data_IF_141647518429
#
_entry.id   IF_141647518429
#
_cell.length_a   1.000
_cell.length_b   1.000
_cell.length_c   1.000
_cell.angle_alpha   90.00
_cell.angle_beta   90.00
_cell.angle_gamma   90.00
#
_symmetry.space_group_name_H-M   'P 1'
#
loop_
_entity.id
_entity.type
_entity.pdbx_description
1 polymer ?
#
# COMPACT_ATOMS: atom_id res chain seq x y z
N UNK A 1 -9.10 61.13 -32.30
CA UNK A 1 -8.88 61.01 -30.76
C UNK A 1 -9.11 59.62 -30.74
N UNK A 2 -8.10 58.83 -30.51
CA UNK A 2 -8.06 57.56 -29.58
C UNK A 2 -9.35 57.87 -28.53
N UNK A 3 -9.21 56.30 -28.28
CA UNK A 3 -10.21 55.47 -27.38
C UNK A 3 -9.56 53.97 -27.59
N UNK A 4 -9.42 53.71 -25.91
CA UNK A 4 -8.43 52.27 -26.03
C UNK A 4 -8.63 51.05 -25.62
N UNK A 5 -8.15 50.20 -25.45
CA UNK A 5 -7.58 48.99 -24.39
C UNK A 5 -7.29 47.57 -24.95
N UNK A 6 -6.11 47.10 -24.86
CA UNK A 6 -5.71 46.11 -24.00
C UNK A 6 -6.57 44.93 -23.37
N UNK A 7 -5.95 43.98 -23.55
CA UNK A 7 -4.28 43.14 -23.14
C UNK A 7 -5.24 41.24 -23.85
N UNK A 8 -3.88 41.05 -24.04
CA UNK A 8 -3.70 39.22 -23.56
C UNK A 8 -4.83 38.13 -23.77
N UNK A 9 -4.24 37.54 -25.06
CA UNK A 9 -4.59 36.01 -25.28
C UNK A 9 -3.06 35.40 -25.01
N UNK A 10 -3.21 34.69 -23.62
CA UNK A 10 -3.44 33.04 -23.38
C UNK A 10 -1.76 32.61 -23.46
N UNK A 11 -1.09 32.23 -22.86
CA UNK A 11 0.10 31.59 -22.34
C UNK A 11 -0.09 30.40 -22.66
N UNK A 12 0.64 30.13 -23.51
CA UNK A 12 0.47 28.09 -24.26
C UNK A 12 2.30 27.97 -23.97
N UNK A 13 2.54 27.15 -22.48
CA UNK A 13 3.69 26.69 -22.11
C UNK A 13 3.02 25.02 -21.50
N UNK A 14 3.08 24.49 -22.69
CA UNK A 14 3.49 22.85 -22.49
C UNK A 14 4.17 21.90 -21.98
N UNK A 15 4.57 21.02 -20.16
CA UNK A 15 5.12 20.26 -20.54
C UNK A 15 6.46 20.74 -19.60
N UNK A 16 6.46 20.59 -18.35
CA UNK A 16 7.52 20.26 -17.29
C UNK A 16 6.77 18.99 -16.73
N UNK A 17 7.07 17.80 -17.15
CA UNK A 17 7.56 16.70 -16.30
C UNK A 17 7.43 16.68 -14.86
N UNK A 18 7.08 15.74 -13.84
CA UNK A 18 8.08 14.92 -12.44
C UNK A 18 7.17 15.65 -11.57
N UNK A 19 6.39 14.94 -10.82
CA UNK A 19 7.09 14.21 -9.31
C UNK A 19 5.11 13.19 -9.01
N UNK A 20 5.38 12.41 -7.98
CA UNK A 20 4.12 11.28 -7.89
C UNK A 20 3.57 12.38 -6.97
N UNK A 21 1.96 12.04 -7.09
CA UNK A 21 0.80 11.83 -6.56
C UNK A 21 1.60 11.00 -5.03
N UNK A 22 1.91 12.29 -4.14
CA UNK A 22 1.88 12.15 -2.76
C UNK A 22 0.27 11.11 -2.20
N UNK A 23 0.25 10.15 -1.99
CA UNK A 23 -0.85 9.06 -1.22
C UNK A 23 -0.95 9.47 0.24
N UNK A 24 -1.15 11.15 -0.10
CA UNK A 24 -2.26 12.16 1.53
C UNK A 24 -3.11 10.91 1.98
N UNK A 25 -2.44 10.59 3.22
CA UNK A 25 -3.17 9.33 4.62
C UNK A 25 -4.42 10.15 4.86
N UNK A 26 -5.56 9.44 3.79
CA UNK A 26 -6.88 9.83 3.62
C UNK A 26 -7.87 8.71 4.30
N UNK A 27 -8.57 9.26 5.21
CA UNK A 27 -10.12 9.10 5.43
C UNK A 27 -10.72 8.54 4.50
N UNK A 28 -10.54 9.62 3.18
CA UNK A 28 -11.63 9.20 2.27
C UNK A 28 -10.35 8.23 1.05
N UNK A 29 -9.43 6.98 1.46
CA UNK A 29 -8.78 6.05 0.47
C UNK A 29 -9.27 4.95 0.87
N UNK A 30 -9.90 5.00 -0.75
CA UNK A 30 -10.47 3.69 -0.82
C UNK A 30 -10.56 2.43 -0.53
N UNK A 31 -9.73 2.47 0.07
CA UNK A 31 -9.06 0.88 0.88
C UNK A 31 -9.55 1.23 2.69
N UNK A 32 -9.45 2.09 2.84
CA UNK A 32 -9.77 2.49 4.29
C UNK A 32 -11.22 2.44 4.40
N UNK A 33 -12.07 2.85 2.98
CA UNK A 33 -13.77 2.88 3.29
C UNK A 33 -14.08 1.81 3.23
N UNK A 34 -13.47 0.30 2.41
CA UNK A 34 -13.55 -1.10 2.33
C UNK A 34 -13.67 -1.60 3.52
N UNK A 35 -12.81 -1.41 3.80
CA UNK A 35 -12.38 -2.18 5.26
C UNK A 35 -13.40 -1.83 6.25
N UNK A 36 -13.29 -0.43 6.64
CA UNK A 36 -15.05 -0.12 7.27
C UNK A 36 -16.15 -0.83 6.84
N UNK A 37 -16.48 -0.67 5.87
CA UNK A 37 -17.45 -1.09 5.28
C UNK A 37 -17.77 -2.63 5.47
N UNK A 38 -16.56 -3.27 5.20
CA UNK A 38 -16.26 -4.71 5.86
C UNK A 38 -16.78 -5.02 7.67
N UNK A 39 -15.98 -4.12 8.40
CA UNK A 39 -16.46 -3.94 9.30
C UNK A 39 -17.60 -4.01 9.79
N UNK A 40 -18.30 -3.25 9.55
CA UNK A 40 -20.19 -2.78 9.48
C UNK A 40 -20.78 -4.56 9.44
N UNK A 41 -20.21 -5.41 8.68
CA UNK A 41 -21.11 -6.60 8.09
C UNK A 41 -20.64 -7.66 9.42
N UNK A 42 -19.11 -7.60 10.26
CA UNK A 42 -18.99 -8.58 10.98
C UNK A 42 -20.25 -8.22 12.47
N UNK A 43 -20.00 -9.39 12.95
CA UNK A 43 -20.73 -9.78 13.56
C UNK A 43 -19.54 -9.11 15.11
N UNK A 44 -20.59 -8.57 16.70
CA UNK A 44 -20.34 -8.03 17.51
C UNK A 44 -19.21 -8.78 18.15
N UNK A 45 -18.49 -9.68 18.18
CA UNK A 45 -17.19 -10.79 18.50
C UNK A 45 -16.22 -10.28 17.41
N UNK A 46 -16.41 -10.54 16.18
CA UNK A 46 -15.06 -10.21 15.52
C UNK A 46 -14.50 -8.97 14.88
N UNK A 47 -15.73 -7.77 15.03
CA UNK A 47 -15.94 -6.51 14.78
C UNK A 47 -15.41 -5.97 15.61
N UNK A 48 -14.64 -5.56 16.72
CA UNK A 48 -13.80 -4.97 17.43
C UNK A 48 -12.54 -5.39 17.13
N UNK A 49 -11.90 -6.54 17.27
CA UNK A 49 -10.84 -6.88 16.41
C UNK A 49 -10.56 -6.43 14.75
N UNK A 50 -11.35 -6.39 14.28
CA UNK A 50 -11.29 -5.84 13.04
C UNK A 50 -10.93 -4.47 12.76
N UNK A 51 -12.15 -3.46 13.51
CA UNK A 51 -11.74 -2.13 13.99
C UNK A 51 -10.54 -1.65 14.02
N UNK A 52 -9.56 -2.42 15.31
CA UNK A 52 -8.38 -2.11 16.13
C UNK A 52 -7.29 -2.56 14.24
N UNK A 53 -7.71 -3.16 13.59
CA UNK A 53 -6.77 -3.41 12.64
C UNK A 53 -6.91 -2.55 11.43
N UNK A 54 -8.00 -1.43 10.98
CA UNK A 54 -8.39 -0.56 10.27
C UNK A 54 -7.61 0.37 10.90
N UNK A 55 -8.03 1.08 12.30
CA UNK A 55 -7.12 1.96 13.22
C UNK A 55 -5.55 2.17 12.69
N UNK A 56 -4.57 1.06 12.95
CA UNK A 56 -3.76 0.62 12.95
C UNK A 56 -2.93 0.40 11.31
N UNK A 57 -3.83 0.10 10.60
CA UNK A 57 -3.56 0.34 9.03
C UNK A 57 -3.42 1.74 8.56
N UNK A 58 -4.15 2.16 9.50
CA UNK A 58 -4.56 3.17 9.04
C UNK A 58 -3.44 4.55 9.14
N UNK A 59 -3.32 4.28 10.64
CA UNK A 59 -3.00 5.67 11.31
C UNK A 59 -1.37 5.31 11.55
N UNK A 60 -0.93 4.33 11.87
CA UNK A 60 0.32 3.49 11.87
C UNK A 60 1.14 3.36 10.94
N UNK A 61 0.78 2.80 9.34
CA UNK A 61 0.96 2.45 8.10
C UNK A 61 0.83 3.30 6.94
N UNK A 62 -0.49 3.77 7.09
CA UNK A 62 -0.92 4.97 5.47
C UNK A 62 -0.57 6.16 5.59
N UNK A 63 -1.17 6.40 7.11
CA UNK A 63 -0.28 7.97 7.75
C UNK A 63 1.35 8.32 8.09
N UNK A 64 2.04 7.65 7.53
CA UNK A 64 3.26 7.29 8.02
C UNK A 64 4.40 8.14 6.62
N UNK A 65 4.37 8.82 6.95
CA UNK A 65 5.18 9.98 6.12
C UNK A 65 6.73 9.50 5.77
N UNK A 66 7.30 9.02 6.77
CA UNK A 66 8.55 8.17 7.05
C UNK A 66 8.82 6.60 6.10
N UNK A 67 7.36 5.83 5.69
CA UNK A 67 7.59 4.95 5.41
C UNK A 67 7.16 5.05 3.57
N UNK A 68 8.30 3.98 2.91
CA UNK A 68 7.76 4.21 1.50
C UNK A 68 6.64 3.47 0.97
N UNK A 69 6.14 3.39 0.11
CA UNK A 69 4.66 2.91 -0.70
C UNK A 69 4.99 1.00 -0.60
N UNK A 70 6.28 0.59 -0.61
CA UNK A 70 6.27 -0.60 -0.81
C UNK A 70 6.48 -1.13 1.20
N UNK A 71 6.86 0.09 1.91
CA UNK A 71 6.72 -0.83 3.03
C UNK A 71 5.32 -1.10 3.43
N UNK A 72 4.61 0.24 3.41
CA UNK A 72 2.66 0.21 3.13
C UNK A 72 2.33 -0.55 2.79
N UNK A 73 2.44 -0.76 1.70
CA UNK A 73 1.86 -2.51 0.98
C UNK A 73 2.29 -3.89 1.79
N UNK A 74 3.53 -3.89 2.21
CA UNK A 74 4.27 -5.00 3.11
C UNK A 74 3.60 -4.65 4.19
N UNK A 75 3.55 -4.28 5.24
CA UNK A 75 2.96 -3.99 6.06
C UNK A 75 1.35 -4.29 6.32
N UNK A 76 0.55 -3.45 5.62
CA UNK A 76 -0.76 -3.83 5.40
C UNK A 76 -0.81 -4.88 5.15
N UNK A 77 -0.57 -5.76 4.21
CA UNK A 77 -0.55 -7.04 3.72
C UNK A 77 -0.81 -7.77 4.76
N UNK A 78 0.73 -7.82 5.70
CA UNK A 78 0.89 -9.04 6.79
C UNK A 78 0.08 -8.91 7.96
N UNK A 79 -0.46 -7.50 8.00
CA UNK A 79 -1.72 -7.64 9.11
C UNK A 79 -2.83 -8.09 8.39
N UNK A 80 -3.44 -7.69 7.61
CA UNK A 80 -4.67 -8.45 6.75
C UNK A 80 -4.58 -10.26 7.06
N UNK A 81 -3.40 -10.28 6.43
CA UNK A 81 -2.44 -12.32 6.44
C UNK A 81 -2.69 -12.34 8.10
N UNK A 82 -3.07 -11.47 8.91
CA UNK A 82 -2.64 -12.03 10.22
C UNK A 82 -3.39 -12.26 11.01
N UNK A 83 -4.33 -11.15 10.81
CA UNK A 83 -6.02 -11.41 10.91
C UNK A 83 -7.05 -12.58 10.20
N UNK A 84 -6.86 -12.91 9.10
CA UNK A 84 -7.05 -13.79 8.58
C UNK A 84 -6.66 -15.31 8.57
N UNK A 85 -5.60 -15.26 9.66
CA UNK A 85 -4.81 -16.72 10.14
C UNK A 85 -5.70 -16.85 11.41
N UNK A 86 -6.18 -15.75 12.19
CA UNK A 86 -6.73 -15.74 13.35
C UNK A 86 -8.34 -16.12 12.69
N UNK A 87 -8.71 -15.61 12.37
CA UNK A 87 -10.30 -15.83 11.35
C UNK A 87 -10.30 -16.46 10.54
N UNK A 88 -10.08 -18.11 10.69
CA UNK A 88 -10.09 -18.13 8.97
C UNK A 88 -11.33 -18.61 8.40
N UNK A 89 -12.30 -18.70 9.17
CA UNK A 89 -13.55 -18.58 8.30
C UNK A 89 -14.25 -17.45 7.54
N UNK A 90 -13.12 -16.08 8.21
CA UNK A 90 -13.48 -14.99 7.09
C UNK A 90 -12.73 -14.79 6.15
N UNK A 91 -11.72 -16.26 5.66
CA UNK A 91 -10.91 -15.95 4.72
C UNK A 91 -10.89 -15.46 3.24
N UNK A 92 -12.12 -16.29 3.02
CA UNK A 92 -12.57 -16.00 1.65
C UNK A 92 -13.25 -14.62 1.15
N UNK A 93 -13.82 -14.29 2.09
CA UNK A 93 -14.18 -13.19 1.85
C UNK A 93 -13.31 -11.83 2.13
N UNK A 94 -12.20 -11.57 2.84
CA UNK A 94 -11.72 -11.04 3.25
C UNK A 94 -10.67 -10.92 1.75
N UNK A 95 -9.76 -12.59 1.30
CA UNK A 95 -8.92 -12.50 0.31
C UNK A 95 -9.45 -11.74 -0.64
N UNK A 96 -11.16 -12.00 -1.34
CA UNK A 96 -11.59 -11.63 -2.46
C UNK A 96 -11.70 -9.92 -2.66
N UNK A 97 -11.80 -9.35 -1.13
CA UNK A 97 -12.50 -7.51 -1.01
C UNK A 97 -11.20 -6.92 -1.59
N UNK A 98 -12.06 -6.04 -2.44
CA UNK A 98 -11.90 -5.15 -3.73
C UNK A 98 -11.04 -3.69 -3.34
N UNK A 99 -9.81 -3.49 -2.68
CA UNK A 99 -9.49 -2.76 -2.17
C UNK A 99 -9.16 -0.89 -2.71
N UNK A 100 -9.78 -1.04 -4.29
CA UNK A 100 -9.83 -0.26 -4.99
C UNK A 100 -8.59 -0.39 -5.95
N UNK A 101 -7.77 1.07 -5.93
CA UNK A 101 -6.69 0.59 -6.58
C UNK A 101 -5.32 -0.12 -6.06
N UNK A 102 -5.70 -0.61 -4.92
CA UNK A 102 -4.71 -1.03 -4.42
C UNK A 102 -4.68 -3.48 -4.92
N UNK A 103 -6.00 -3.28 -5.44
CA UNK A 103 -6.32 -4.76 -6.16
C UNK A 103 -7.17 -4.97 -5.21
N UNK A 104 -6.83 -6.37 -4.88
CA UNK A 104 -7.40 -7.43 -4.07
C UNK A 104 -6.70 -7.36 -2.68
N UNK A 105 -7.22 -7.92 -1.60
CA UNK A 105 -6.21 -8.37 -0.35
C UNK A 105 -5.40 -9.09 -0.66
N UNK A 106 -5.91 -10.65 -1.82
CA UNK A 106 -4.99 -11.69 -2.37
C UNK A 106 -3.86 -10.75 -3.28
N UNK A 107 -3.68 -9.38 -4.06
CA UNK A 107 -2.78 -9.11 -4.75
C UNK A 107 -2.07 -8.78 -3.95
N UNK A 108 -2.02 -7.89 -2.79
CA UNK A 108 -1.73 -7.35 -1.65
C UNK A 108 -0.62 -8.04 -0.71
N UNK A 109 -1.37 -9.80 -0.98
CA UNK A 109 -0.33 -10.87 -0.46
C UNK A 109 0.79 -11.19 -1.14
N UNK A 110 0.41 -11.55 -2.49
CA UNK A 110 1.60 -11.59 -3.67
C UNK A 110 2.48 -10.60 -3.70
N UNK A 111 2.32 -8.76 -3.78
CA UNK A 111 3.48 -8.02 -3.59
C UNK A 111 4.20 -8.32 -2.39
N UNK A 112 3.49 -8.30 -1.50
CA UNK A 112 4.48 -8.03 -0.28
C UNK A 112 5.32 -9.39 -0.29
N UNK A 113 4.70 -10.71 -0.36
CA UNK A 113 5.49 -11.70 -0.70
C UNK A 113 6.44 -11.80 -1.94
N UNK A 114 6.47 -11.87 -2.74
CA UNK A 114 7.33 -10.69 -3.78
C UNK A 114 8.57 -10.15 -3.31
N UNK A 115 8.30 -9.09 -2.70
CA UNK A 115 9.03 -7.67 -2.01
C UNK A 115 9.80 -8.77 -1.12
N UNK A 116 9.29 -9.78 0.11
CA UNK A 116 10.15 -10.29 1.08
C UNK A 116 11.20 -11.03 0.58
N UNK A 117 10.60 -11.61 -0.70
CA UNK A 117 11.81 -12.99 -1.50
C UNK A 117 12.74 -11.75 -1.81
N UNK A 118 12.71 -10.95 -3.06
CA UNK A 118 13.33 -10.12 -3.63
C UNK A 118 14.38 -9.64 -2.27
N UNK A 119 13.95 -9.37 -1.63
CA UNK A 119 15.03 -8.40 0.12
C UNK A 119 16.04 -9.50 0.28
N UNK A 120 15.13 -11.17 0.43
CA UNK A 120 15.87 -11.93 1.13
C UNK A 120 16.93 -12.32 -0.13
N UNK A 121 16.78 -12.02 -1.54
CA UNK A 121 17.29 -12.68 -2.36
C UNK A 121 18.51 -11.37 -2.74
N UNK A 122 18.56 -10.12 -2.18
CA UNK A 122 19.61 -8.98 -1.92
C UNK A 122 20.39 -9.45 -0.74
N UNK A 123 20.28 -9.87 0.08
CA UNK A 123 20.75 -10.06 1.35
C UNK A 123 21.59 -11.18 1.29
N UNK A 124 20.97 -12.04 0.94
CA UNK A 124 21.62 -13.84 0.28
C UNK A 124 23.11 -13.04 -0.83
N UNK A 125 22.72 -12.47 -1.96
CA UNK A 125 23.59 -11.97 -2.66
C UNK A 125 24.86 -11.34 -1.70
N UNK A 126 24.58 -10.08 -0.98
CA UNK A 126 25.26 -9.23 -0.34
C UNK A 126 26.39 -10.45 0.67
N UNK A 127 25.71 -11.14 1.07
CA UNK A 127 26.46 -12.44 2.24
C UNK A 127 27.28 -13.40 2.24
N UNK A 128 27.30 -13.91 0.59
CA UNK A 128 28.34 -14.79 -0.04
C UNK A 128 29.23 -14.37 -0.20
N UNK A 129 30.59 -14.35 0.38
CA UNK A 129 32.01 -13.49 -0.18
C UNK A 129 32.29 -14.53 -1.28
N UNK A 130 32.54 -13.65 -2.40
CA UNK A 130 33.17 -14.81 -4.08
C UNK A 130 34.30 -15.99 -3.50
N UNK A 131 34.85 -15.60 -2.40
CA UNK A 131 36.06 -16.12 -2.19
C UNK A 131 36.06 -17.56 -1.75
N UNK A 132 34.69 -18.17 -1.51
CA UNK A 132 34.32 -19.87 -1.16
C UNK A 132 34.37 -20.29 -2.30
N UNK A 133 34.72 -20.38 -3.46
CA UNK A 133 34.10 -21.19 -4.71
C UNK A 133 35.79 -21.45 -5.93
N UNK A 134 36.60 -20.79 -5.57
CA UNK A 134 37.89 -21.00 -5.86
C UNK A 134 39.25 -21.62 -5.01
N UNK A 135 38.67 -22.76 -3.83
CA UNK A 135 39.49 -23.31 -3.49
C UNK A 135 39.32 -24.64 -3.36
N UNK A 136 39.08 -25.57 -4.16
CA UNK A 136 39.15 -26.86 -4.48
C UNK A 136 39.91 -27.23 -6.07
N UNK A 137 41.10 -27.09 -6.25
CA UNK A 137 41.49 -28.26 -7.03
C UNK A 137 41.70 -29.37 -6.76
#
# INVERSE_FOLDING_TARGET
MSRSQCLEAQEGDRLRSSSPSVVEGNAESRLIQTLQDYANRLDNSSRPEFDLLVVDINDRVIANESMSMMSIVTVSAYKLMDYIVRHPEQREAVQEMNLGDWGTVRDLFVVGAKVKAETVESVISNTVPVSFILDNR
#
